data_IF_135033522163
#
_entry.id   IF_135033522163
#
_cell.length_a   1.000
_cell.length_b   1.000
_cell.length_c   1.000
_cell.angle_alpha   90.00
_cell.angle_beta   90.00
_cell.angle_gamma   90.00
#
_symmetry.space_group_name_H-M   'P 1'
#
loop_
_entity.id
_entity.type
_entity.pdbx_description
1 polymer ?
#
# COMPACT_ATOMS: atom_id res chain seq x y z
N UNK A 1 16.31 -14.99 -2.75
CA UNK A 1 16.63 -13.75 -4.18
C UNK A 1 16.00 -12.37 -3.71
N UNK A 2 16.96 -11.89 -3.68
CA UNK A 2 16.89 -9.87 -3.01
C UNK A 2 16.20 -9.45 -4.58
N UNK A 3 15.72 -9.50 -5.37
CA UNK A 3 15.01 -9.46 -6.37
C UNK A 3 14.06 -7.97 -6.05
N UNK A 4 14.78 -6.58 -6.06
CA UNK A 4 13.16 -5.68 -5.65
C UNK A 4 12.27 -5.60 -6.62
N UNK A 5 11.23 -5.59 -5.66
CA UNK A 5 9.74 -5.67 -6.51
C UNK A 5 9.18 -4.88 -6.13
N UNK A 6 8.05 -4.08 -6.99
CA UNK A 6 7.28 -3.05 -6.81
C UNK A 6 5.81 -4.04 -7.13
N UNK A 7 4.62 -3.23 -6.50
CA UNK A 7 3.13 -3.63 -7.03
C UNK A 7 2.63 -2.62 -7.55
N UNK A 8 2.34 -2.32 -8.46
CA UNK A 8 1.22 -1.51 -9.00
C UNK A 8 0.19 -1.30 -9.38
N UNK A 9 -0.51 -0.54 -9.46
CA UNK A 9 -1.90 -0.59 -9.57
C UNK A 9 -2.53 -0.84 -10.76
N UNK A 10 -3.42 -1.57 -11.47
CA UNK A 10 -3.65 -1.35 -12.85
C UNK A 10 -2.62 -2.60 -13.24
N UNK A 11 -3.42 -3.82 -14.24
CA UNK A 11 -2.85 -4.64 -14.62
C UNK A 11 -2.96 -4.37 -15.99
N UNK A 12 -4.02 -3.65 -16.42
CA UNK A 12 -3.47 -3.22 -17.75
C UNK A 12 -2.45 -2.18 -18.30
N UNK A 13 -2.66 -0.95 -16.92
CA UNK A 13 -1.20 -0.35 -17.27
C UNK A 13 -0.22 -1.18 -17.90
N UNK A 14 0.15 -2.03 -17.02
CA UNK A 14 1.14 -3.10 -16.73
C UNK A 14 1.14 -3.92 -18.97
N UNK A 15 -0.19 -3.86 -19.59
CA UNK A 15 -0.20 -4.61 -20.70
C UNK A 15 0.05 -3.91 -21.72
N UNK A 16 -0.21 -2.59 -21.13
CA UNK A 16 0.39 -1.32 -22.02
C UNK A 16 1.42 -1.05 -22.89
N UNK A 17 2.40 -1.69 -22.01
CA UNK A 17 4.04 -1.31 -22.29
C UNK A 17 4.64 -2.71 -23.05
N UNK A 18 4.16 -3.25 -22.78
CA UNK A 18 4.35 -4.86 -23.90
C UNK A 18 3.23 -4.93 -24.90
N UNK A 19 2.58 -3.73 -25.22
CA UNK A 19 1.30 -4.12 -26.39
C UNK A 19 0.08 -5.08 -26.12
N UNK A 20 -0.35 -5.35 -24.95
CA UNK A 20 -0.75 -6.48 -24.96
C UNK A 20 -2.09 -5.87 -23.69
N UNK A 21 -3.49 -6.28 -24.12
CA UNK A 21 -4.61 -5.79 -23.20
C UNK A 21 -4.10 -5.80 -22.00
N UNK A 22 -3.41 -6.58 -21.24
CA UNK A 22 -3.22 -7.22 -19.89
C UNK A 22 -2.02 -7.67 -19.51
N UNK A 23 -1.27 -6.94 -18.56
CA UNK A 23 0.05 -8.47 -18.04
C UNK A 23 -0.31 -8.25 -16.37
N UNK A 24 -0.12 -9.26 -16.07
CA UNK A 24 -0.02 -10.23 -14.46
C UNK A 24 1.39 -9.57 -13.96
N UNK A 25 2.48 -9.54 -14.80
CA UNK A 25 3.83 -9.47 -13.84
C UNK A 25 4.63 -9.28 -15.05
N UNK A 26 5.69 -7.41 -14.83
CA UNK A 26 6.82 -7.37 -15.87
C UNK A 26 8.17 -7.69 -15.10
N UNK A 27 9.18 -7.87 -15.42
CA UNK A 27 10.41 -8.09 -15.76
C UNK A 27 11.50 -7.06 -16.62
N UNK A 28 11.71 -6.45 -15.80
CA UNK A 28 13.52 -5.82 -16.77
C UNK A 28 14.52 -6.63 -16.32
N UNK A 29 14.92 -7.17 -17.34
CA UNK A 29 16.09 -8.11 -17.43
C UNK A 29 17.71 -7.05 -17.51
N UNK A 30 17.49 -5.99 -18.87
CA UNK A 30 18.40 -5.24 -19.31
C UNK A 30 17.90 -3.81 -19.21
N UNK A 31 18.76 -2.74 -19.00
CA UNK A 31 18.85 -1.52 -18.87
C UNK A 31 20.39 -1.10 -19.99
N UNK A 32 19.64 0.49 -20.64
CA UNK A 32 20.94 0.66 -21.67
C UNK A 32 21.45 2.05 -20.48
N UNK A 33 22.47 2.06 -20.89
CA UNK A 33 23.63 2.94 -19.93
C UNK A 33 23.38 4.12 -19.49
N UNK A 34 22.58 4.83 -20.58
CA UNK A 34 22.13 5.94 -20.24
C UNK A 34 20.61 6.67 -18.97
N UNK A 35 20.16 5.16 -18.87
CA UNK A 35 18.65 5.52 -18.01
C UNK A 35 19.56 4.83 -16.86
N UNK A 36 20.79 4.25 -16.79
CA UNK A 36 20.91 3.32 -15.48
C UNK A 36 21.08 4.20 -14.39
N UNK A 37 21.00 5.54 -13.99
CA UNK A 37 21.06 6.22 -13.00
C UNK A 37 19.82 6.57 -12.98
N UNK A 38 19.36 6.55 -13.21
CA UNK A 38 18.03 6.92 -12.86
C UNK A 38 17.05 5.87 -12.54
N UNK A 39 17.29 4.56 -13.23
CA UNK A 39 16.70 3.31 -13.09
C UNK A 39 17.36 3.16 -11.34
N UNK A 40 18.18 3.48 -10.97
CA UNK A 40 18.77 2.93 -9.69
C UNK A 40 18.21 3.55 -8.67
N UNK A 41 17.76 5.02 -8.71
CA UNK A 41 16.97 5.99 -7.80
C UNK A 41 16.09 5.28 -7.47
N UNK A 42 14.80 4.78 -8.62
CA UNK A 42 13.94 3.99 -8.70
C UNK A 42 13.93 2.92 -7.90
N UNK A 43 15.09 2.22 -8.25
CA UNK A 43 15.21 0.82 -7.53
C UNK A 43 15.54 1.09 -5.58
N UNK A 44 16.21 2.06 -5.26
CA UNK A 44 16.36 2.05 -4.15
C UNK A 44 14.69 2.36 -3.38
N UNK A 45 14.17 2.84 -3.82
CA UNK A 45 12.85 3.53 -3.42
C UNK A 45 11.99 2.53 -3.31
N UNK A 46 12.22 1.37 -4.44
CA UNK A 46 11.55 0.25 -4.22
C UNK A 46 11.74 -0.63 -3.46
N UNK A 47 12.92 -0.64 -3.24
CA UNK A 47 13.45 -1.38 -2.22
C UNK A 47 13.11 -1.40 -0.79
N UNK A 48 13.17 0.10 -0.04
CA UNK A 48 12.87 0.70 0.72
C UNK A 48 11.35 0.48 1.10
N UNK A 49 10.33 0.34 0.36
CA UNK A 49 9.08 -0.08 0.65
C UNK A 49 8.77 -1.21 0.59
N UNK A 50 9.32 -1.97 -0.08
CA UNK A 50 8.30 -3.29 -0.90
C UNK A 50 9.43 -4.06 0.25
N UNK A 51 10.92 -4.40 -0.04
CA UNK A 51 11.49 -5.47 0.06
C UNK A 51 11.88 -5.33 2.02
N UNK A 52 12.27 -4.28 2.22
CA UNK A 52 12.50 -3.87 3.24
C UNK A 52 11.39 -3.67 4.48
N UNK A 53 10.09 -4.02 4.32
CA UNK A 53 8.72 -3.79 4.85
C UNK A 53 7.94 -5.20 4.50
N UNK A 54 9.24 -6.41 4.16
CA UNK A 54 8.39 -7.73 4.08
C UNK A 54 7.91 -8.39 4.66
N UNK A 55 8.61 -8.43 6.11
CA UNK A 55 8.24 -8.78 7.46
C UNK A 55 6.86 -8.37 7.90
N UNK A 56 6.72 -7.18 7.90
CA UNK A 56 5.67 -5.82 8.48
C UNK A 56 4.38 -6.62 7.83
N UNK A 57 4.44 -6.50 6.64
CA UNK A 57 3.70 -6.40 5.55
C UNK A 57 3.07 -8.13 5.48
N UNK A 58 3.48 -9.11 6.00
CA UNK A 58 3.03 -10.51 6.19
C UNK A 58 2.78 -10.43 7.65
N UNK A 59 3.16 -9.72 8.71
CA UNK A 59 1.98 -9.55 9.78
C UNK A 59 0.95 -9.02 10.00
N UNK A 60 0.74 -7.84 8.69
CA UNK A 60 -0.67 -7.28 8.41
C UNK A 60 -1.58 -7.65 8.13
N UNK A 61 -2.82 -7.90 9.40
CA UNK A 61 -4.10 -8.25 8.59
C UNK A 61 -4.94 -6.76 8.04
N UNK A 62 -5.43 -7.80 6.69
CA UNK A 62 -6.02 -6.25 5.92
C UNK A 62 -7.45 -6.84 6.57
N UNK A 63 -8.19 -5.62 5.91
CA UNK A 63 -9.69 -5.95 6.57
C UNK A 63 -10.05 -5.17 8.03
N UNK A 64 -11.28 -5.13 8.29
CA UNK A 64 -11.88 -4.53 9.51
C UNK A 64 -12.30 -2.98 9.58
N UNK A 65 -11.95 -2.63 8.49
CA UNK A 65 -12.59 -1.17 8.42
C UNK A 65 -14.02 -1.53 8.42
N UNK A 66 -14.94 -0.25 9.36
CA UNK A 66 -16.01 -0.52 9.15
C UNK A 66 -16.74 0.10 8.46
N UNK A 67 -18.13 0.39 7.99
CA UNK A 67 -19.32 1.32 6.95
C UNK A 67 -18.65 2.55 7.76
N UNK A 68 -18.64 3.82 6.94
CA UNK A 68 -18.57 5.32 7.60
C UNK A 68 -19.92 5.20 8.78
N UNK A 69 -21.21 4.88 7.85
CA UNK A 69 -22.44 5.17 8.37
C UNK A 69 -22.48 4.15 9.71
N UNK A 70 -21.75 3.47 10.47
CA UNK A 70 -21.57 2.86 11.70
C UNK A 70 -20.54 3.48 12.28
N UNK A 71 -19.15 4.11 11.56
CA UNK A 71 -18.51 4.83 12.14
C UNK A 71 -19.05 5.84 13.42
N UNK A 72 -19.79 6.56 12.45
CA UNK A 72 -20.21 7.70 12.74
C UNK A 72 -21.77 7.15 13.69
N UNK A 73 -22.29 6.63 14.41
CA UNK A 73 -23.08 6.00 15.29
C UNK A 73 -21.84 5.57 16.38
N UNK A 74 -20.70 4.93 16.03
CA UNK A 74 -20.11 4.61 17.16
C UNK A 74 -19.23 5.97 17.78
N UNK A 75 -18.74 6.69 16.80
CA UNK A 75 -18.28 7.65 17.73
C UNK A 75 -19.40 8.86 18.72
N UNK A 76 -20.97 8.90 18.02
CA UNK A 76 -21.69 9.88 18.64
C UNK A 76 -22.08 9.09 19.53
N UNK A 77 -21.76 7.90 19.66
CA UNK A 77 -22.30 6.90 20.87
C UNK A 77 -21.15 7.09 22.17
N UNK A 78 -19.63 7.04 21.84
CA UNK A 78 -18.53 7.30 22.26
C UNK A 78 -18.25 8.48 22.98
N UNK A 79 -18.54 9.83 21.88
CA UNK A 79 -18.87 11.17 22.35
C UNK A 79 -19.83 11.33 23.63
N UNK A 80 -20.85 11.26 23.79
CA UNK A 80 -22.48 11.02 24.83
C UNK A 80 -21.82 9.74 25.85
N UNK A 81 -21.16 9.32 25.83
CA UNK A 81 -20.70 8.19 27.03
C UNK A 81 -19.36 9.17 27.68
N UNK A 82 -18.10 9.64 26.70
CA UNK A 82 -17.56 10.22 27.84
C UNK A 82 -17.70 11.51 28.15
N UNK A 83 -18.81 12.47 27.79
CA UNK A 83 -19.61 13.31 28.47
C UNK A 83 -19.97 13.26 29.54
N UNK A 84 -21.04 11.60 29.93
CA UNK A 84 -21.37 11.43 30.57
C UNK A 84 -20.45 10.55 32.02
N UNK A 85 -19.54 10.13 31.59
CA UNK A 85 -18.45 9.85 32.64
C UNK A 85 -17.55 10.71 32.85
N UNK A 86 -17.83 12.25 32.25
CA UNK A 86 -16.99 13.21 33.05
C UNK A 86 -17.94 13.93 33.64
N UNK A 87 -19.21 14.04 33.67
CA UNK A 87 -19.96 14.40 34.80
C UNK A 87 -20.58 14.02 35.98
N UNK A 88 -19.99 12.40 35.91
CA UNK A 88 -20.11 11.52 37.00
C UNK A 88 -19.15 11.42 38.04
N UNK A 89 -18.11 12.23 37.30
CA UNK A 89 -16.43 12.02 37.64
C UNK A 89 -16.71 13.63 38.66
N UNK A 90 -17.11 14.78 38.49
CA UNK A 90 -17.35 15.82 38.52
C UNK A 90 -18.27 15.93 40.46
#
# INVERSE_FOLDING_TARGET
MEVPYAIVKCKSRLGMLVHKKTASVLCVTSVKNEDKLEFSKILEGIKANFNDKYEENCKKWGGGLMSPKSEAKTKAREILLAKEAAQRMS
#
